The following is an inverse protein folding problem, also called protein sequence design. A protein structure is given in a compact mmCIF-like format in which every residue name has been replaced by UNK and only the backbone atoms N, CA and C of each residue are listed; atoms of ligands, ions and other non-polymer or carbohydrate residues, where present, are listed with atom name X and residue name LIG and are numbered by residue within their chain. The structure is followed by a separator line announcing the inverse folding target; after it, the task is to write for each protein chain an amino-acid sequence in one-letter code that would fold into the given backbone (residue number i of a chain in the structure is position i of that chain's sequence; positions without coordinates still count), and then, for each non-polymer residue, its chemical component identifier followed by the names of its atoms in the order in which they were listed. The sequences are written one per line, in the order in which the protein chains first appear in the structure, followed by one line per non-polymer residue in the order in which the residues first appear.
data_IF_367865761972
#
_entry.id   IF_367865761972
#
_cell.length_a   1.000
_cell.length_b   1.000
_cell.length_c   1.000
_cell.angle_alpha   90.00
_cell.angle_beta   90.00
_cell.angle_gamma   90.00
#
_symmetry.space_group_name_H-M   'P 1'
#
loop_
_entity.id
_entity.type
_entity.pdbx_description
1 polymer ?
#
# COMPACT_ATOMS: atom_id res chain seq x y z
N UNK A 1 -2.04 16.68 -29.76
CA UNK A 1 -0.52 15.78 -29.18
C UNK A 1 0.09 16.43 -28.18
N UNK A 2 0.28 15.87 -27.42
CA UNK A 2 0.96 16.53 -26.05
C UNK A 2 1.48 15.35 -25.02
N UNK A 3 2.62 14.57 -25.09
CA UNK A 3 2.20 14.03 -24.34
C UNK A 3 4.01 14.40 -23.48
N UNK A 4 4.23 15.41 -23.61
CA UNK A 4 5.36 16.25 -22.75
C UNK A 4 5.43 16.08 -21.27
N UNK A 5 4.25 16.77 -21.08
CA UNK A 5 3.75 16.92 -19.35
C UNK A 5 3.86 15.78 -18.43
N UNK A 6 3.70 14.61 -18.54
CA UNK A 6 3.52 13.31 -17.90
C UNK A 6 4.71 12.62 -17.45
N UNK A 7 6.21 12.92 -17.95
CA UNK A 7 7.40 12.50 -17.93
C UNK A 7 7.76 13.26 -16.81
N UNK A 8 7.95 14.51 -16.37
CA UNK A 8 8.42 15.59 -16.46
C UNK A 8 7.42 15.35 -14.99
N UNK A 9 6.53 15.52 -14.62
CA UNK A 9 5.74 15.53 -13.09
C UNK A 9 5.95 14.12 -12.28
N UNK A 10 6.72 12.64 -13.24
CA UNK A 10 6.46 11.89 -12.39
C UNK A 10 7.92 11.82 -12.30
N UNK A 11 8.90 12.08 -13.35
CA UNK A 11 10.35 12.15 -12.38
C UNK A 11 10.76 13.55 -11.39
N UNK A 12 9.87 14.49 -11.63
CA UNK A 12 9.93 15.66 -10.64
C UNK A 12 9.78 14.86 -8.96
N UNK A 13 8.22 13.99 -9.03
CA UNK A 13 7.69 13.52 -7.86
C UNK A 13 8.32 12.51 -7.44
N UNK A 14 9.72 12.16 -8.03
CA UNK A 14 10.47 10.72 -7.60
C UNK A 14 11.85 11.30 -7.36
N UNK A 15 11.90 12.82 -7.63
CA UNK A 15 13.59 13.57 -8.04
C UNK A 15 13.13 14.13 -6.35
N UNK A 16 12.18 14.56 -5.62
CA UNK A 16 12.52 15.31 -4.35
C UNK A 16 12.58 14.60 -3.40
N UNK A 17 12.56 12.80 -3.30
CA UNK A 17 13.29 11.98 -2.75
C UNK A 17 14.64 11.46 -2.80
N UNK A 18 15.51 11.74 -3.77
CA UNK A 18 16.49 11.38 -3.69
C UNK A 18 17.63 12.01 -3.17
N UNK A 19 17.32 13.26 -2.58
CA UNK A 19 18.27 13.93 -1.97
C UNK A 19 18.33 13.56 -0.13
N UNK A 20 19.27 12.54 -0.22
CA UNK A 20 19.75 12.12 0.97
C UNK A 20 19.94 10.44 1.17
N UNK A 21 20.14 9.54 -0.08
CA UNK A 21 20.54 8.28 0.55
C UNK A 21 21.17 7.71 -0.50
N UNK A 22 22.23 7.53 0.17
CA UNK A 22 23.17 6.95 -0.64
C UNK A 22 22.70 5.73 -0.70
N UNK A 23 22.59 4.98 -1.38
CA UNK A 23 22.60 3.29 -1.15
C UNK A 23 24.29 2.82 -0.97
N UNK A 24 24.33 1.45 0.46
CA UNK A 24 24.92 0.80 0.43
C UNK A 24 26.07 0.14 -0.67
N UNK A 25 27.04 0.31 -0.89
CA UNK A 25 27.63 -0.12 -1.58
C UNK A 25 28.27 -2.11 -1.41
N UNK A 26 26.69 -2.37 -1.84
CA UNK A 26 27.28 -4.20 -2.24
C UNK A 26 28.09 -5.01 -3.04
N UNK A 27 29.14 -4.36 -3.71
CA UNK A 27 30.38 -5.04 -4.20
C UNK A 27 30.16 -6.18 -3.60
N UNK A 28 29.43 -7.07 -3.95
CA UNK A 28 29.71 -8.60 -3.89
C UNK A 28 30.62 -9.38 -4.94
N UNK A 29 31.89 -9.19 -5.39
CA UNK A 29 32.54 -9.81 -5.76
C UNK A 29 32.11 -10.85 -6.28
N UNK A 30 31.43 -11.57 -7.13
CA UNK A 30 31.30 -12.57 -7.82
C UNK A 30 31.24 -12.24 -9.12
N UNK A 31 32.01 -13.24 -9.64
CA UNK A 31 32.22 -13.84 -11.03
C UNK A 31 31.11 -14.37 -12.09
N UNK A 32 30.09 -12.99 -12.03
CA UNK A 32 28.66 -13.35 -12.34
C UNK A 32 28.35 -12.67 -13.72
N UNK A 33 27.30 -13.23 -14.53
CA UNK A 33 27.09 -13.23 -15.81
C UNK A 33 26.97 -11.29 -15.85
N UNK A 34 27.29 -10.69 -17.06
CA UNK A 34 27.59 -9.32 -17.13
C UNK A 34 26.45 -8.43 -17.24
N UNK A 35 25.42 -9.25 -17.58
CA UNK A 35 23.61 -9.11 -17.40
C UNK A 35 22.47 -8.41 -15.68
N UNK A 36 24.55 -9.32 -14.65
CA UNK A 36 24.07 -9.29 -13.32
C UNK A 36 24.24 -8.30 -12.53
N UNK A 37 25.01 -7.15 -13.26
CA UNK A 37 25.66 -6.10 -12.84
C UNK A 37 24.81 -4.97 -13.35
N UNK A 38 24.29 -4.96 -14.82
CA UNK A 38 22.80 -4.15 -15.00
C UNK A 38 21.43 -4.49 -14.74
N UNK A 39 21.40 -5.90 -14.25
CA UNK A 39 20.06 -6.17 -13.63
C UNK A 39 19.28 -5.48 -12.34
N UNK A 40 20.66 -6.11 -11.66
CA UNK A 40 20.73 -5.36 -10.02
C UNK A 40 20.58 -4.02 -10.17
N UNK A 41 20.37 -3.17 -10.96
CA UNK A 41 20.28 -1.77 -10.83
C UNK A 41 18.52 -1.33 -11.27
N UNK A 42 18.00 -2.10 -11.57
CA UNK A 42 16.25 -1.96 -12.17
C UNK A 42 15.86 -2.27 -11.71
N UNK A 43 14.36 -1.96 -11.04
CA UNK A 43 13.93 -2.49 -10.00
C UNK A 43 12.90 -4.28 -9.70
N UNK A 44 13.55 -4.34 -8.63
CA UNK A 44 13.06 -5.80 -8.08
C UNK A 44 11.71 -5.98 -7.97
N UNK A 45 11.10 -6.21 -9.38
CA UNK A 45 9.66 -6.72 -9.63
C UNK A 45 9.14 -7.69 -8.59
N UNK A 46 10.36 -8.92 -8.73
CA UNK A 46 10.31 -10.10 -8.48
C UNK A 46 10.07 -10.13 -6.36
N UNK A 47 10.23 -9.03 -6.24
CA UNK A 47 9.97 -8.79 -4.46
C UNK A 47 8.72 -8.80 -4.21
N UNK A 48 7.67 -8.22 -5.27
CA UNK A 48 6.46 -8.43 -4.84
C UNK A 48 6.03 -10.13 -4.95
N UNK A 49 5.45 -10.19 -3.97
CA UNK A 49 4.56 -11.84 -3.66
C UNK A 49 3.43 -12.14 -4.62
N UNK A 50 3.77 -13.10 -5.43
CA UNK A 50 2.81 -13.41 -6.76
C UNK A 50 1.95 -13.92 -6.53
N UNK A 51 1.60 -14.37 -4.92
CA UNK A 51 0.01 -14.83 -4.55
C UNK A 51 -0.59 -13.18 -3.89
N UNK A 52 0.30 -12.49 -3.75
CA UNK A 52 -0.87 -11.13 -3.45
C UNK A 52 -1.28 -10.66 -4.66
N UNK A 53 -0.39 -10.62 -5.82
CA UNK A 53 -1.06 -10.07 -6.92
C UNK A 53 -1.72 -11.27 -7.69
N UNK A 54 -1.79 -12.68 -7.29
CA UNK A 54 -3.01 -13.50 -7.76
C UNK A 54 -4.38 -12.93 -6.87
N UNK A 55 -4.46 -13.20 -5.37
CA UNK A 55 -5.30 -12.28 -5.15
C UNK A 55 -5.86 -11.14 -5.21
N UNK A 56 -5.13 -10.30 -5.24
CA UNK A 56 -5.55 -8.91 -6.20
C UNK A 56 -6.48 -8.64 -7.02
N UNK A 57 -6.12 -10.06 -8.07
CA UNK A 57 -5.94 -9.63 -9.54
C UNK A 57 -7.96 -9.83 -10.06
N UNK A 58 -8.31 -10.51 -8.30
CA UNK A 58 -10.02 -11.23 -8.09
C UNK A 58 -10.88 -9.64 -7.88
N UNK A 59 -10.16 -9.25 -7.10
CA UNK A 59 -10.26 -7.60 -6.95
C UNK A 59 -10.89 -6.31 -7.78
N UNK A 60 -9.73 -6.88 -8.45
CA UNK A 60 -9.57 -5.97 -9.91
C UNK A 60 -10.37 -6.65 -10.81
N UNK A 61 -10.69 -7.89 -10.83
CA UNK A 61 -12.26 -8.31 -12.33
C UNK A 61 -13.51 -7.98 -11.48
N UNK A 62 -13.53 -7.91 -10.15
CA UNK A 62 -14.86 -7.69 -9.63
C UNK A 62 -14.82 -6.23 -9.87
N UNK A 63 -14.30 -5.08 -9.91
CA UNK A 63 -14.65 -3.87 -9.92
C UNK A 63 -14.23 -3.80 -11.84
N UNK A 64 -13.56 -4.29 -12.32
CA UNK A 64 -13.87 -4.54 -13.80
C UNK A 64 -15.42 -4.67 -14.22
N UNK A 65 -16.18 -5.74 -13.88
CA UNK A 65 -17.28 -6.63 -13.92
C UNK A 65 -18.63 -5.38 -13.71
N UNK A 66 -18.20 -4.65 -12.19
CA UNK A 66 -18.97 -3.89 -11.54
C UNK A 66 -19.19 -2.11 -12.51
N UNK A 67 -18.03 -1.66 -12.84
CA UNK A 67 -17.52 -0.65 -13.36
C UNK A 67 -16.49 -0.33 -14.56
N UNK A 68 -16.08 -1.31 -15.26
CA UNK A 68 -15.52 -1.20 -16.61
C UNK A 68 -14.18 -1.17 -16.21
N UNK A 69 -13.50 -2.21 -17.42
CA UNK A 69 -12.16 -2.01 -17.10
C UNK A 69 -10.86 0.06 -17.25
N UNK A 70 -10.42 -0.44 -16.72
CA UNK A 70 -9.67 0.54 -16.15
C UNK A 70 -10.41 2.16 -16.14
N UNK A 71 -11.46 2.19 -15.67
CA UNK A 71 -12.31 3.09 -15.75
C UNK A 71 -11.85 4.46 -14.90
N UNK A 72 -10.87 4.29 -13.59
CA UNK A 72 -10.48 5.24 -13.50
C UNK A 72 -9.36 5.95 -13.65
N UNK A 73 -8.88 5.56 -15.16
CA UNK A 73 -8.36 6.31 -16.01
C UNK A 73 -8.41 7.32 -17.19
N UNK A 74 -9.89 6.97 -16.86
CA UNK A 74 -10.92 7.97 -17.84
C UNK A 74 -11.85 9.24 -16.92
N UNK A 75 -12.73 8.17 -15.80
CA UNK A 75 -13.67 9.02 -15.45
C UNK A 75 -12.57 9.44 -14.19
N UNK A 76 -11.82 9.48 -13.65
CA UNK A 76 -10.89 9.67 -12.69
C UNK A 76 -11.34 8.96 -10.98
N UNK A 77 -10.95 9.36 -10.14
CA UNK A 77 -11.50 8.84 -8.36
C UNK A 77 -10.64 10.04 -7.41
N UNK A 78 -11.76 9.75 -6.55
CA UNK A 78 -11.11 10.85 -5.69
C UNK A 78 -10.70 10.07 -4.31
N UNK A 79 -9.87 10.69 -3.61
CA UNK A 79 -8.83 9.80 -2.65
C UNK A 79 -9.34 9.13 -1.65
N UNK A 80 -10.31 10.32 -1.37
CA UNK A 80 -11.17 9.99 0.44
C UNK A 80 -12.18 8.72 -0.10
N UNK A 81 -12.90 8.44 -1.31
CA UNK A 81 -13.56 7.36 -1.35
C UNK A 81 -13.46 6.37 -1.89
N UNK A 82 -11.83 6.19 -1.68
CA UNK A 82 -11.16 5.08 -1.72
C UNK A 82 -10.08 4.44 -0.88
N UNK A 83 -9.88 5.64 -0.46
CA UNK A 83 -9.34 5.69 1.62
C UNK A 83 -10.96 4.87 2.38
N UNK A 84 -12.18 5.71 2.24
CA UNK A 84 -13.14 4.79 3.16
C UNK A 84 -13.70 3.33 2.96
N UNK A 85 -13.13 3.63 1.47
CA UNK A 85 -13.14 1.91 1.05
C UNK A 85 -11.99 0.65 1.82
N UNK A 86 -10.80 1.62 1.95
CA UNK A 86 -9.96 0.60 2.32
C UNK A 86 -9.95 0.13 3.62
N UNK A 87 -10.78 1.43 4.20
CA UNK A 87 -10.56 1.39 5.96
C UNK A 87 -11.86 0.36 6.01
N UNK A 88 -13.36 0.45 5.53
CA UNK A 88 -14.17 -0.49 5.65
C UNK A 88 -13.97 -2.15 5.46
N UNK A 89 -12.79 -2.14 3.91
CA UNK A 89 -12.66 -3.64 4.07
C UNK A 89 -11.40 -4.14 5.65
N UNK A 90 -10.16 -3.36 5.92
CA UNK A 90 -9.53 -3.07 7.14
C UNK A 90 -10.97 -3.75 7.73
N UNK A 91 -11.27 -2.62 8.45
CA UNK A 91 -12.68 -2.90 9.86
C UNK A 91 -13.21 -4.20 9.42
N UNK A 92 -13.57 -5.05 8.54
CA UNK A 92 -14.40 -6.30 8.45
C UNK A 92 -13.02 -7.33 8.73
N UNK A 93 -11.91 -7.06 7.98
CA UNK A 93 -11.09 -8.22 8.25
C UNK A 93 -10.54 -8.82 9.56
N UNK A 94 -10.52 -7.01 10.11
CA UNK A 94 -9.96 -6.99 11.99
C UNK A 94 -11.01 -7.29 13.13
N UNK A 95 -12.04 -7.65 12.20
CA UNK A 95 -13.47 -8.27 13.11
C UNK A 95 -13.63 -9.92 12.39
N UNK A 96 -12.64 -10.38 11.37
CA UNK A 96 -12.88 -11.90 11.23
C UNK A 96 -13.62 -12.11 10.12
N UNK A 97 -13.88 -11.01 8.91
CA UNK A 97 -14.58 -11.52 7.72
C UNK A 97 -13.31 -11.70 7.03
N UNK A 98 -12.55 -12.45 6.52
CA UNK A 98 -11.56 -12.62 5.36
C UNK A 98 -11.79 -12.35 4.12
N UNK A 99 -12.66 -12.39 3.61
CA UNK A 99 -13.73 -12.23 2.44
C UNK A 99 -14.91 -11.80 2.67
N UNK A 100 -15.47 -10.96 1.28
CA UNK A 100 -16.83 -10.65 0.76
C UNK A 100 -17.80 -11.68 0.31
N UNK A 101 -19.07 -11.57 1.78
CA UNK A 101 -20.04 -13.36 1.66
C UNK A 101 -20.67 -13.33 0.42
N UNK A 102 -20.62 -12.21 -0.55
CA UNK A 102 -21.24 -12.06 -1.68
C UNK A 102 -20.84 -12.88 -2.79
N UNK A 103 -19.62 -12.24 -2.77
CA UNK A 103 -18.33 -11.96 -3.80
C UNK A 103 -17.71 -13.40 -3.81
N UNK A 104 -16.94 -13.05 -2.57
CA UNK A 104 -15.96 -14.30 -1.70
C UNK A 104 -14.73 -13.59 -2.31
N UNK A 105 -14.46 -12.61 -2.10
CA UNK A 105 -13.17 -11.62 -2.73
C UNK A 105 -12.73 -11.23 -1.76
N UNK A 106 -11.38 -11.43 -1.25
CA UNK A 106 -10.58 -10.93 -0.05
C UNK A 106 -10.90 -9.53 0.13
N UNK A 107 -10.85 -9.34 1.46
CA UNK A 107 -10.96 -7.80 2.09
C UNK A 107 -9.43 -7.13 1.63
N UNK A 108 -8.54 -8.34 1.73
CA UNK A 108 -6.93 -7.55 1.86
C UNK A 108 -7.15 -7.17 0.09
N UNK A 109 -7.38 -8.60 -0.45
CA UNK A 109 -6.93 -8.17 -2.00
C UNK A 109 -7.76 -6.46 -2.45
N UNK A 110 -9.22 -6.08 -2.11
CA UNK A 110 -9.70 -5.03 -2.19
C UNK A 110 -9.01 -3.79 -1.33
N UNK A 111 -8.36 -3.95 -0.49
CA UNK A 111 -7.58 -2.86 -0.54
C UNK A 111 -6.60 -2.93 -0.80
N UNK A 112 -5.68 -4.05 -1.42
CA UNK A 112 -4.63 -3.56 -2.00
C UNK A 112 -4.94 -2.95 -3.45
N UNK A 113 -6.00 -3.30 -4.26
CA UNK A 113 -7.00 -3.16 -5.28
C UNK A 113 -6.82 -1.41 -5.41
N UNK A 114 -7.43 -0.61 -4.25
CA UNK A 114 -7.99 0.70 -4.11
C UNK A 114 -6.75 1.14 -3.80
N UNK A 115 -5.83 0.79 -3.13
CA UNK A 115 -4.37 1.36 -3.24
C UNK A 115 -3.68 1.81 -4.68
N UNK A 116 -3.34 0.85 -5.07
CA UNK A 116 -3.12 0.67 -6.51
C UNK A 116 -3.82 1.49 -7.36
N UNK A 117 -5.41 1.77 -7.35
CA UNK A 117 -6.14 2.48 -8.18
C UNK A 117 -5.87 3.79 -7.81
N UNK A 118 -5.44 4.03 -6.65
CA UNK A 118 -4.83 5.80 -6.35
C UNK A 118 -3.65 5.72 -6.88
N UNK A 119 -2.74 5.10 -6.62
CA UNK A 119 -0.95 5.27 -7.09
C UNK A 119 -1.30 5.45 -8.83
N UNK A 120 -2.45 4.52 -9.43
CA UNK A 120 -2.20 4.44 -11.50
C UNK A 120 -2.50 5.81 -11.34
N UNK A 121 -4.10 6.04 -10.93
CA UNK A 121 -4.49 7.14 -11.47
C UNK A 121 -4.14 8.68 -10.99
N UNK A 122 -3.16 8.96 -9.82
CA UNK A 122 -2.35 9.51 -9.93
C UNK A 122 -1.05 9.68 -10.73
N UNK A 123 -0.71 8.70 -11.33
CA UNK A 123 0.16 8.77 -12.24
C UNK A 123 -0.50 9.35 -13.63
N UNK A 124 -1.70 9.07 -14.00
CA UNK A 124 -2.52 9.06 -15.05
C UNK A 124 -3.22 10.74 -14.97
N UNK A 125 -2.80 11.29 -14.33
CA UNK A 125 -3.58 13.00 -13.83
C UNK A 125 -5.16 12.79 -13.44
N UNK A 126 -5.69 11.71 -13.01
CA UNK A 126 -7.14 11.36 -13.26
C UNK A 126 -7.01 11.36 -11.53
N UNK A 127 -6.53 11.51 -10.65
CA UNK A 127 -6.85 11.74 -8.72
C UNK A 127 -7.06 12.83 -8.92
N UNK A 128 -8.48 12.77 -8.20
CA UNK A 128 -8.54 14.22 -7.38
C UNK A 128 -7.93 13.63 -5.53
N UNK A 129 -7.07 14.89 -5.37
CA UNK A 129 -6.68 14.60 -4.43
C UNK A 129 -7.25 15.33 -3.03
N UNK A 130 -8.45 14.85 -2.47
CA UNK A 130 -9.52 15.47 -1.42
C UNK A 130 -9.03 15.39 0.14
N UNK A 131 -8.09 15.18 0.04
CA UNK A 131 -6.70 14.40 1.53
C UNK A 131 -7.51 15.51 2.05
N UNK A 132 -7.15 15.78 3.82
CA UNK A 132 -7.61 16.75 4.74
C UNK A 132 -6.52 17.79 4.53
N UNK A 133 -5.96 18.52 5.05
CA UNK A 133 -4.64 19.73 4.89
C UNK A 133 -3.56 19.08 5.77
N UNK A 134 -2.43 19.20 5.53
CA UNK A 134 -1.47 18.64 6.14
C UNK A 134 -1.66 18.85 7.70
N UNK A 135 -1.38 17.81 8.56
CA UNK A 135 -1.27 17.88 9.64
C UNK A 135 0.27 17.04 10.36
N UNK A 136 1.21 17.25 11.16
CA UNK A 136 2.38 16.47 11.40
C UNK A 136 2.04 15.46 12.40
N UNK A 137 1.24 14.55 11.68
CA UNK A 137 0.83 13.15 12.11
C UNK A 137 2.35 12.14 12.37
N UNK A 138 3.42 12.35 11.18
CA UNK A 138 4.63 11.12 11.22
C UNK A 138 5.31 11.85 12.21
N UNK A 139 5.60 13.26 13.27
CA UNK A 139 6.09 13.30 14.08
C UNK A 139 5.61 12.86 14.97
N UNK A 140 3.95 13.19 14.93
CA UNK A 140 3.00 12.71 16.77
C UNK A 140 3.56 11.41 17.08
N UNK A 141 3.19 10.71 15.96
CA UNK A 141 3.59 9.29 15.82
C UNK A 141 4.86 8.52 16.34
N UNK A 142 6.24 9.38 15.85
CA UNK A 142 7.64 9.52 16.42
C UNK A 142 7.34 9.77 17.88
N UNK A 143 6.81 11.03 17.95
CA UNK A 143 6.85 11.67 19.88
C UNK A 143 6.21 10.09 20.90
N UNK A 144 5.29 9.62 20.18
CA UNK A 144 4.18 8.40 21.21
C UNK A 144 5.33 7.44 20.97
N UNK A 145 5.90 6.95 20.20
CA UNK A 145 6.84 5.91 20.10
C UNK A 145 7.78 6.11 21.70
N UNK A 146 8.05 7.52 22.14
CA UNK A 146 8.46 7.31 23.43
C UNK A 146 7.67 6.82 25.03
N UNK A 147 6.50 7.60 24.35
CA UNK A 147 5.54 6.68 25.14
C UNK A 147 4.98 5.36 25.31
N UNK A 148 5.19 4.32 24.39
CA UNK A 148 5.24 3.09 24.24
C UNK A 148 6.44 2.55 25.10
N UNK A 149 7.52 2.60 24.77
CA UNK A 149 8.87 2.50 25.36
C UNK A 149 8.65 2.56 26.96
N UNK A 150 7.92 3.56 27.47
CA UNK A 150 7.84 4.27 28.95
C UNK A 150 6.48 3.11 29.50
N UNK A 151 5.71 2.59 28.81
CA UNK A 151 4.84 1.72 29.06
C UNK A 151 4.65 0.46 29.30
N UNK A 152 6.30 -0.44 28.15
CA UNK A 152 6.82 -1.55 28.10
C UNK A 152 7.59 -1.42 29.77
N UNK A 153 8.30 0.07 29.61
CA UNK A 153 9.12 -0.63 31.13
C UNK A 153 7.95 -0.84 32.18
N UNK A 154 7.16 0.36 32.33
CA UNK A 154 6.18 0.25 33.59
C UNK A 154 5.67 -1.07 33.92
N UNK A 155 5.10 -1.86 32.37
CA UNK A 155 4.37 -2.99 32.84
C UNK A 155 5.35 -4.18 32.14
N UNK A 156 6.57 -3.89 32.64
CA UNK A 156 7.47 -5.01 32.10
C UNK A 156 6.96 -6.55 32.69
N UNK A 157 6.78 -6.68 34.01
CA UNK A 157 6.08 -7.57 35.02
C UNK A 157 5.07 -7.85 34.90
N UNK A 158 4.28 -7.74 34.10
CA UNK A 158 3.06 -8.13 33.64
C UNK A 158 2.86 -9.00 32.47
N UNK A 159 2.02 -9.81 32.84
CA UNK A 159 1.63 -10.77 31.75
C UNK A 159 0.23 -11.22 31.91
N UNK A 160 0.00 -10.26 31.49
CA UNK A 160 -1.70 -10.64 31.02
C UNK A 160 -2.00 -11.67 29.93
N UNK A 161 -3.00 -12.23 29.84
CA UNK A 161 -3.66 -13.31 28.32
C UNK A 161 -4.02 -12.52 27.25
N UNK A 162 -3.18 -12.68 26.14
CA UNK A 162 -3.70 -12.02 25.00
C UNK A 162 -5.04 -12.41 24.38
N UNK A 163 -5.93 -11.76 24.14
CA UNK A 163 -6.68 -12.11 23.49
C UNK A 163 -7.06 -12.08 21.84
N UNK A 164 -7.19 -13.03 21.36
CA UNK A 164 -7.13 -13.23 19.61
C UNK A 164 -8.54 -13.42 19.78
N UNK A 165 -8.66 -13.51 18.51
CA UNK A 165 -10.19 -13.82 17.41
C UNK A 165 -10.15 -15.70 17.68
N UNK A 166 -9.19 -16.34 17.86
CA UNK A 166 -9.19 -18.10 18.45
C UNK A 166 -9.93 -17.81 19.96
N UNK A 167 -10.08 -16.98 20.78
CA UNK A 167 -10.53 -16.78 22.33
C UNK A 167 -11.79 -16.46 22.25
N UNK A 168 -12.65 -15.80 21.50
CA UNK A 168 -13.91 -15.44 21.49
C UNK A 168 -14.70 -16.55 20.54
N UNK A 169 -16.02 -17.17 20.76
CA UNK A 169 -16.45 -17.57 20.00
C UNK A 169 -17.77 -16.44 19.96
N UNK A 170 -18.46 -16.12 19.33
CA UNK A 170 -19.69 -14.59 19.03
C UNK A 170 -20.53 -15.40 19.27
N UNK A 171 -20.96 -16.05 20.48
CA UNK A 171 -22.22 -16.36 20.47
C UNK A 171 -23.39 -15.52 19.91
#
# INVERSE_FOLDING_TARGET
MKHAGFTRAVIEAYQMRADGHTPPDNTVDKDTNPKDAIGSKKLPLHLVPSSGIAMTATAFLEGALKYGKYNWRIAGVRASIYLDAMHRHIAKWENGEDVDPETGVSHLASVCACAMIIMDARLCGKLTDDRPPRASVADLINLLADDVQRLQVRFKDHHPHQYTIHDGELT
#
